data_IF_505749642606
#
_entry.id   IF_505749642606
#
_cell.length_a   1.000
_cell.length_b   1.000
_cell.length_c   1.000
_cell.angle_alpha   90.00
_cell.angle_beta   90.00
_cell.angle_gamma   90.00
#
_symmetry.space_group_name_H-M   'P 1'
#
loop_
_entity.id
_entity.type
_entity.pdbx_description
1 polymer ?
#
# COMPACT_ATOMS: atom_id res chain seq x y z
N UNK A 1 5.64 6.20 20.07
CA UNK A 1 5.01 5.43 20.42
C UNK A 1 4.83 4.32 19.21
N UNK A 2 5.40 3.13 19.09
CA UNK A 2 5.51 1.99 18.18
C UNK A 2 3.61 1.80 18.25
N UNK A 3 3.02 2.00 16.96
CA UNK A 3 1.69 1.97 16.80
C UNK A 3 1.73 0.12 16.40
N UNK A 4 0.88 -0.33 16.90
CA UNK A 4 0.73 -1.73 16.47
C UNK A 4 -0.07 -2.01 15.17
N UNK A 5 0.38 -2.50 14.53
CA UNK A 5 0.33 -2.81 13.04
C UNK A 5 -1.22 -3.45 12.60
N UNK A 6 -1.82 -2.92 11.43
CA UNK A 6 -3.51 -3.57 11.87
C UNK A 6 -3.45 -4.79 10.74
N UNK A 7 -2.26 -5.33 10.07
CA UNK A 7 -2.53 -6.55 9.45
C UNK A 7 -0.86 -7.09 9.17
N UNK A 8 -0.31 -8.14 8.79
CA UNK A 8 0.90 -8.47 7.86
C UNK A 8 0.79 -8.05 6.59
N UNK A 9 2.11 -7.86 6.12
CA UNK A 9 2.14 -7.17 4.18
C UNK A 9 2.78 -8.55 4.28
N UNK A 10 3.18 -9.59 4.82
CA UNK A 10 3.71 -10.44 4.29
C UNK A 10 4.88 -10.44 3.36
N UNK A 11 5.27 -11.25 1.66
CA UNK A 11 6.63 -10.81 1.45
C UNK A 11 6.12 -9.63 0.56
N UNK A 12 7.32 -8.52 0.67
CA UNK A 12 7.22 -7.33 0.23
C UNK A 12 8.15 -7.43 -1.29
N UNK A 13 7.47 -6.63 -2.36
CA UNK A 13 7.68 -6.83 -3.48
C UNK A 13 7.34 -5.51 -4.34
N UNK A 14 8.46 -4.74 -5.27
CA UNK A 14 8.21 -3.70 -5.93
C UNK A 14 8.20 -3.86 -7.42
N UNK A 15 7.15 -3.69 -8.18
CA UNK A 15 7.70 -3.73 -9.48
C UNK A 15 9.22 -3.15 -10.02
N UNK A 16 9.52 -3.25 -11.18
CA UNK A 16 11.13 -2.49 -11.78
C UNK A 16 10.50 -0.99 -12.45
N UNK A 17 9.15 -0.67 -12.57
CA UNK A 17 9.23 0.91 -12.79
C UNK A 17 8.74 1.42 -11.58
N UNK A 18 8.35 0.96 -10.60
CA UNK A 18 8.31 1.68 -8.98
C UNK A 18 9.48 1.97 -8.58
N UNK A 19 10.34 0.93 -8.63
CA UNK A 19 11.97 0.85 -8.21
C UNK A 19 12.87 2.09 -8.68
N UNK A 20 12.81 1.74 -10.19
CA UNK A 20 12.86 3.30 -11.02
C UNK A 20 13.04 4.38 -10.24
N UNK A 21 11.37 4.60 -10.37
CA UNK A 21 10.43 5.99 -10.34
C UNK A 21 10.44 6.22 -8.94
N UNK A 22 10.53 5.33 -7.69
CA UNK A 22 10.67 5.96 -5.76
C UNK A 22 11.69 6.00 -5.50
N UNK A 23 12.16 6.63 -4.55
CA UNK A 23 13.39 6.24 -3.67
C UNK A 23 12.56 5.68 -2.31
N UNK A 24 13.91 4.42 -2.11
CA UNK A 24 13.44 3.96 -0.78
C UNK A 24 12.79 4.53 0.44
N UNK A 25 12.88 5.38 0.89
CA UNK A 25 11.53 6.61 1.60
C UNK A 25 10.77 6.86 1.50
N UNK A 26 10.27 7.01 0.15
CA UNK A 26 8.95 6.95 -0.37
C UNK A 26 8.27 5.66 -0.24
N UNK A 27 9.04 4.54 -0.57
CA UNK A 27 8.20 3.16 -0.20
C UNK A 27 8.26 2.52 1.15
N UNK A 28 9.40 2.79 2.15
CA UNK A 28 9.34 2.60 3.46
C UNK A 28 8.25 3.30 3.93
N UNK A 29 8.21 4.65 3.78
CA UNK A 29 7.57 5.82 4.34
C UNK A 29 5.71 5.03 3.90
N UNK A 30 5.26 4.96 2.21
CA UNK A 30 3.95 3.91 2.12
C UNK A 30 3.65 2.37 3.05
N UNK A 31 4.49 1.69 3.05
CA UNK A 31 4.57 0.88 3.78
C UNK A 31 4.28 0.85 5.29
N UNK A 32 4.81 1.78 5.88
CA UNK A 32 4.41 2.08 7.29
C UNK A 32 2.77 2.73 7.25
N UNK A 33 2.43 3.63 6.30
CA UNK A 33 0.91 4.40 6.34
C UNK A 33 -0.17 3.12 5.91
N UNK A 34 0.23 2.13 4.86
CA UNK A 34 -0.43 1.19 4.65
C UNK A 34 -0.78 0.14 5.99
N UNK A 35 0.14 -0.29 6.62
CA UNK A 35 0.07 -0.93 7.53
C UNK A 35 -0.73 -0.34 8.90
N UNK A 36 -0.95 1.05 8.83
CA UNK A 36 -1.48 1.71 10.03
C UNK A 36 -3.07 1.57 9.22
N UNK A 37 -2.99 1.61 8.20
CA UNK A 37 -4.55 1.80 7.70
C UNK A 37 -4.51 3.31 7.40
N UNK A 38 -3.54 3.74 7.16
CA UNK A 38 -3.82 5.13 6.24
C UNK A 38 -3.51 4.47 4.89
N UNK A 39 -4.61 5.20 4.20
CA UNK A 39 -4.59 4.11 3.12
C UNK A 39 -4.32 5.40 1.76
N UNK A 40 -3.83 6.63 2.28
CA UNK A 40 -3.63 7.81 1.53
C UNK A 40 -4.95 8.27 0.46
N UNK A 41 -4.36 8.75 -1.04
CA UNK A 41 -4.85 9.17 -1.87
C UNK A 41 -6.08 8.52 -2.47
N UNK A 42 -6.94 7.72 -2.00
CA UNK A 42 -8.30 7.03 -2.09
C UNK A 42 -9.49 7.69 -2.09
N UNK A 43 -10.27 7.32 -2.45
CA UNK A 43 -11.94 7.79 -2.54
C UNK A 43 -12.45 7.62 -1.17
N UNK A 44 -13.48 8.00 -0.45
CA UNK A 44 -14.05 7.21 0.67
C UNK A 44 -14.81 5.94 0.82
N UNK A 45 -14.89 6.00 -0.69
CA UNK A 45 -15.72 4.34 -0.85
C UNK A 45 -14.56 3.46 -0.92
N UNK A 46 -12.91 3.55 -1.78
CA UNK A 46 -12.25 2.52 -1.40
C UNK A 46 -11.82 2.63 -0.12
N UNK A 47 -11.88 3.61 0.63
CA UNK A 47 -11.31 3.46 2.13
C UNK A 47 -12.21 2.82 2.94
N UNK A 48 -13.66 2.76 2.79
CA UNK A 48 -14.68 1.96 3.44
C UNK A 48 -13.98 0.54 3.00
N UNK A 49 -14.31 0.32 1.51
CA UNK A 49 -13.80 -1.00 1.18
C UNK A 49 -12.82 -1.75 1.94
N UNK A 50 -11.78 -0.87 2.16
CA UNK A 50 -10.50 -1.56 2.60
C UNK A 50 -10.73 -1.89 4.02
N UNK A 51 -11.13 -0.98 4.75
CA UNK A 51 -12.05 -1.37 6.39
C UNK A 51 -12.85 -2.76 5.92
N UNK A 52 -13.66 -3.10 5.42
CA UNK A 52 -14.47 -3.77 5.65
C UNK A 52 -13.31 -5.04 4.95
N UNK A 53 -12.48 -4.91 4.07
CA UNK A 53 -11.65 -5.94 3.83
C UNK A 53 -10.55 -5.95 4.99
N UNK A 54 -10.47 -5.50 5.77
CA UNK A 54 -9.19 -5.71 7.00
C UNK A 54 -10.48 -6.79 8.02
N UNK A 55 -11.51 -7.23 8.09
CA UNK A 55 -12.66 -8.18 8.52
C UNK A 55 -13.09 -9.01 7.80
N UNK A 56 -13.07 -9.03 6.39
CA UNK A 56 -13.52 -9.94 5.87
C UNK A 56 -12.56 -10.94 5.04
N UNK A 57 -11.05 -10.25 4.90
CA UNK A 57 -10.15 -10.73 4.13
C UNK A 57 -9.55 -10.57 2.98
N UNK A 58 -10.94 -9.77 2.06
CA UNK A 58 -10.34 -9.19 0.45
C UNK A 58 -8.74 -8.36 0.47
N UNK A 59 -8.75 -8.09 -0.63
CA UNK A 59 -7.44 -7.64 -0.82
C UNK A 59 -7.14 -5.85 0.10
N UNK A 60 -6.51 -5.48 0.38
CA UNK A 60 -6.12 -3.97 0.61
C UNK A 60 -4.93 -3.18 -0.78
N UNK A 61 -5.07 -2.01 -0.82
CA UNK A 61 -5.04 -1.00 -1.54
C UNK A 61 -4.91 0.30 -0.92
N UNK A 62 -3.69 0.93 -1.19
CA UNK A 62 -3.18 2.18 -0.97
C UNK A 62 -2.95 2.64 -2.19
N UNK A 63 -2.89 4.06 -2.03
CA UNK A 63 -3.00 5.03 -2.88
C UNK A 63 -1.62 6.21 -2.95
N UNK A 64 -0.33 6.57 -2.96
CA UNK A 64 0.15 7.34 -2.54
C UNK A 64 0.81 8.32 -3.47
N UNK A 65 1.49 9.53 -3.42
CA UNK A 65 2.44 10.33 -4.29
C UNK A 65 3.82 10.50 -3.36
N UNK A 66 4.74 9.92 -4.19
CA UNK A 66 6.68 9.95 -3.71
C UNK A 66 6.80 11.71 -3.81
N UNK A 67 8.06 11.60 -3.26
CA UNK A 67 8.32 13.18 -3.39
C UNK A 67 8.65 13.61 -4.55
N UNK A 68 8.65 12.96 -5.68
CA UNK A 68 8.99 13.56 -6.76
C UNK A 68 7.63 13.86 -7.66
N UNK A 69 6.61 13.32 -7.19
CA UNK A 69 5.10 14.18 -7.23
C UNK A 69 4.58 12.21 -7.99
N UNK A 70 4.91 11.32 -8.24
CA UNK A 70 4.97 9.93 -9.23
C UNK A 70 3.94 9.68 -7.92
N UNK A 71 2.79 9.26 -8.57
CA UNK A 71 1.57 8.46 -7.86
C UNK A 71 1.87 6.85 -8.38
N UNK A 72 1.63 6.02 -7.22
CA UNK A 72 1.87 4.57 -6.88
C UNK A 72 0.93 4.14 -6.19
N UNK A 73 1.41 2.53 -6.00
CA UNK A 73 -0.20 1.96 -5.64
C UNK A 73 0.80 1.02 -4.24
N UNK A 74 0.44 0.65 -3.43
CA UNK A 74 0.81 -0.24 -2.42
C UNK A 74 -0.76 -1.62 -2.61
N UNK A 75 -0.24 -3.03 -2.68
CA UNK A 75 -1.74 -3.64 -2.69
C UNK A 75 -1.19 -5.08 -1.83
N UNK A 76 -1.84 -4.82 -1.16
CA UNK A 76 -1.86 -6.47 -0.04
C UNK A 76 -2.56 -7.39 -0.10
N UNK A 77 -2.24 -8.90 -1.20
CA UNK A 77 -3.14 -9.62 -1.18
C UNK A 77 -4.35 -10.41 0.01
N UNK A 78 -5.36 -11.01 -0.56
CA UNK A 78 -6.58 -11.12 -0.15
C UNK A 78 -5.94 -11.96 1.50
N UNK A 79 -4.63 -12.89 1.31
CA UNK A 79 -4.80 -14.20 2.21
C UNK A 79 -3.42 -13.29 3.04
N UNK A 80 -2.78 -11.95 2.88
CA UNK A 80 -1.88 -11.03 3.44
C UNK A 80 -0.08 -12.10 3.13
N UNK A 81 -0.66 -12.66 2.08
CA UNK A 81 1.15 -13.43 1.91
C UNK A 81 1.76 -12.41 1.18
N UNK A 82 1.42 -11.57 0.40
CA UNK A 82 2.01 -10.55 -0.42
C UNK A 82 1.51 -8.96 -0.40
N UNK A 83 2.90 -8.16 -0.25
CA UNK A 83 2.60 -6.97 -0.94
C UNK A 83 3.41 -6.42 -1.63
N UNK A 84 2.71 -5.71 -3.00
CA UNK A 84 3.64 -5.15 -4.36
C UNK A 84 3.62 -4.09 -4.13
N UNK A 85 4.27 -2.76 -4.03
CA UNK A 85 4.49 -1.44 -4.60
C UNK A 85 4.53 -1.56 -6.41
N UNK A 86 3.62 -0.55 -6.86
CA UNK A 86 4.15 -0.67 -8.25
C UNK A 86 3.44 0.64 -8.84
N UNK A 87 3.62 1.43 -9.78
CA UNK A 87 2.93 2.11 -10.06
C UNK A 87 1.55 2.07 -11.09
N UNK A 88 0.59 3.22 -11.23
CA UNK A 88 -0.56 2.80 -11.81
C UNK A 88 -0.73 2.43 -13.23
N UNK A 89 0.16 2.28 -14.10
CA UNK A 89 0.10 1.73 -15.42
C UNK A 89 0.86 0.49 -15.25
N UNK A 90 1.30 -0.27 -14.11
CA UNK A 90 1.87 -1.18 -14.13
C UNK A 90 0.58 -2.48 -13.46
N UNK A 91 -0.82 -2.49 -13.84
CA UNK A 91 -2.06 -2.60 -13.36
C UNK A 91 -2.76 -3.00 -13.96
#
# INVERSE_FOLDING_TARGET
MNAVPRFSLGRLFATPGAIQALTSSDIQTALSRHLQGDWGELTSEDIEANNDALQDGSRLLSAYSGENGIRFWVITEWDRSVTTVLLPSEY
#
